data_IF_636954669674
#
_entry.id   IF_636954669674
#
_cell.length_a   1.000
_cell.length_b   1.000
_cell.length_c   1.000
_cell.angle_alpha   90.00
_cell.angle_beta   90.00
_cell.angle_gamma   90.00
#
_symmetry.space_group_name_H-M   'P 1'
#
loop_
_entity.id
_entity.type
_entity.pdbx_description
1 polymer ?
#
# COMPACT_ATOMS: atom_id res chain seq x y z
N UNK A 1 -19.53 15.88 -9.05
CA UNK A 1 -18.45 15.70 -7.84
C UNK A 1 -18.70 14.65 -7.47
N UNK A 2 -17.59 13.69 -7.86
CA UNK A 2 -16.97 11.89 -6.99
C UNK A 2 -17.78 12.18 -5.50
N UNK A 3 -18.70 11.45 -4.78
CA UNK A 3 -18.51 11.53 -3.37
C UNK A 3 -17.53 10.56 -2.81
N UNK A 4 -17.00 11.34 -1.63
CA UNK A 4 -16.08 10.51 -0.82
C UNK A 4 -16.47 8.93 -0.72
N UNK A 5 -15.86 7.90 -0.85
CA UNK A 5 -15.83 6.58 0.00
C UNK A 5 -15.08 6.48 0.64
N UNK A 6 -15.51 6.63 1.88
CA UNK A 6 -15.17 6.34 3.18
C UNK A 6 -14.43 5.21 3.36
N UNK A 7 -12.89 5.01 3.65
CA UNK A 7 -12.29 3.56 4.16
C UNK A 7 -12.48 3.81 5.35
N UNK A 8 -13.62 2.71 5.96
CA UNK A 8 -13.11 2.28 7.04
C UNK A 8 -11.93 1.46 7.23
N UNK A 9 -11.11 1.62 7.87
CA UNK A 9 -10.00 0.71 8.61
C UNK A 9 -8.62 1.01 8.81
N UNK A 10 -8.09 1.89 10.39
CA UNK A 10 -7.05 0.79 11.01
C UNK A 10 -6.30 1.77 10.47
N UNK A 11 -6.27 2.96 11.18
CA UNK A 11 -5.14 4.39 11.54
C UNK A 11 -4.69 3.38 12.51
N UNK A 12 -3.60 2.37 12.78
CA UNK A 12 -2.75 2.28 13.83
C UNK A 12 -1.10 2.49 13.81
N UNK A 13 -1.17 3.65 14.52
CA UNK A 13 0.32 4.59 14.75
C UNK A 13 0.60 3.64 15.86
N UNK A 14 1.66 2.19 15.32
CA UNK A 14 2.54 1.63 16.35
C UNK A 14 2.79 0.01 16.02
N UNK A 15 4.13 0.05 15.84
CA UNK A 15 4.96 -0.91 15.98
C UNK A 15 4.84 -2.11 15.85
N UNK A 16 5.83 -3.17 14.61
CA UNK A 16 6.19 -4.51 14.79
C UNK A 16 5.25 -5.13 14.06
N UNK A 17 6.07 -5.34 12.83
CA UNK A 17 5.52 -6.22 12.05
C UNK A 17 3.74 -5.94 10.92
N UNK A 18 3.67 -4.84 11.11
CA UNK A 18 2.15 -4.32 10.65
C UNK A 18 2.24 -4.95 8.95
N UNK A 19 0.82 -5.43 9.09
CA UNK A 19 0.59 -5.94 7.55
C UNK A 19 -0.67 -4.60 6.71
N UNK A 20 -0.10 -4.12 5.80
CA UNK A 20 -1.03 -2.94 5.07
C UNK A 20 -1.55 -3.22 3.51
N UNK A 21 -2.40 -3.48 3.45
CA UNK A 21 -3.23 -3.33 1.85
C UNK A 21 -3.02 -2.40 1.84
N UNK A 22 -2.22 -2.32 0.24
CA UNK A 22 -2.66 -0.65 -0.90
C UNK A 22 -3.02 -1.54 -2.12
N UNK A 23 -3.84 -0.91 -2.55
CA UNK A 23 -4.56 -0.84 -4.23
C UNK A 23 -4.66 0.03 -5.28
N UNK A 24 -4.22 -0.12 -6.10
CA UNK A 24 -4.26 0.90 -7.15
C UNK A 24 -5.63 0.43 -7.85
N UNK A 25 -6.87 1.72 -7.83
CA UNK A 25 -8.33 1.16 -8.30
C UNK A 25 -8.12 1.58 -9.23
N UNK A 26 -8.79 1.45 -11.01
CA UNK A 26 -8.89 1.97 -12.26
C UNK A 26 -7.56 2.71 -12.89
N UNK A 27 -6.34 1.42 -12.45
CA UNK A 27 -4.78 2.25 -12.98
C UNK A 27 -4.47 3.53 -12.31
N UNK A 28 -5.18 4.20 -11.28
CA UNK A 28 -4.87 5.40 -10.63
C UNK A 28 -3.67 4.97 -9.74
N UNK A 29 -2.88 5.81 -9.56
CA UNK A 29 -1.89 5.38 -8.50
C UNK A 29 -2.49 5.70 -6.64
N UNK A 30 -1.64 5.06 -6.34
CA UNK A 30 -2.44 4.93 -4.69
C UNK A 30 -1.12 4.75 -3.83
N UNK A 31 -1.66 5.92 -2.18
CA UNK A 31 -0.67 5.50 -1.28
C UNK A 31 -1.31 4.89 -0.37
N UNK A 32 -0.76 3.93 1.05
CA UNK A 32 -1.02 3.89 2.22
C UNK A 32 0.13 4.53 3.32
N UNK A 33 -0.46 5.22 3.61
CA UNK A 33 0.68 6.22 5.12
C UNK A 33 0.84 5.27 5.80
N UNK A 34 2.04 4.84 5.81
CA UNK A 34 2.86 4.78 6.91
C UNK A 34 3.85 4.73 7.09
N UNK A 35 4.86 4.05 8.67
CA UNK A 35 5.86 5.13 9.11
C UNK A 35 6.90 3.82 9.08
N UNK A 36 7.87 3.58 8.38
CA UNK A 36 8.57 2.28 7.54
C UNK A 36 9.98 2.57 7.86
N UNK A 37 10.65 1.62 8.72
CA UNK A 37 11.38 2.25 9.18
C UNK A 37 12.60 1.41 8.77
N UNK A 38 12.68 0.18 8.53
CA UNK A 38 13.47 -1.07 7.54
C UNK A 38 13.42 -1.43 6.44
N UNK A 39 12.21 -1.78 6.15
CA UNK A 39 11.24 -2.07 4.59
C UNK A 39 10.34 -2.21 4.74
N UNK A 40 9.56 -2.70 3.22
CA UNK A 40 8.32 -3.11 2.97
C UNK A 40 8.35 -3.99 1.77
N UNK A 41 7.76 -5.06 2.17
CA UNK A 41 7.73 -6.94 1.26
C UNK A 41 6.64 -6.76 0.86
N UNK A 42 6.14 -7.40 -0.08
CA UNK A 42 4.70 -7.67 -0.89
C UNK A 42 4.64 -9.32 0.01
N UNK A 43 3.62 -9.06 0.68
CA UNK A 43 2.71 -10.50 1.41
C UNK A 43 2.22 -11.21 0.66
N UNK A 44 1.33 -10.41 -0.01
CA UNK A 44 0.47 -11.38 -0.67
C UNK A 44 0.06 -10.46 -1.53
N UNK A 45 -0.08 -10.88 -2.92
CA UNK A 45 -0.71 -10.22 -4.24
C UNK A 45 -1.96 -10.70 -4.19
N UNK A 46 -3.05 -9.45 -4.47
CA UNK A 46 -4.66 -9.60 -4.87
C UNK A 46 -4.88 -8.71 -5.88
N UNK A 47 -4.07 -8.52 -6.76
CA UNK A 47 -4.69 -8.69 -8.51
C UNK A 47 -3.79 -7.54 -9.01
N UNK A 48 -3.48 -7.57 -10.27
CA UNK A 48 -2.93 -7.03 -11.23
C UNK A 48 -1.09 -7.47 -11.08
N UNK A 49 -0.22 -6.68 -11.80
CA UNK A 49 1.42 -6.67 -11.55
C UNK A 49 1.83 -6.11 -10.54
N UNK A 50 2.33 -6.67 -9.70
CA UNK A 50 3.43 -6.11 -8.68
C UNK A 50 4.77 -5.75 -8.52
N UNK A 51 5.44 -5.07 -9.53
CA UNK A 51 6.89 -5.18 -9.60
C UNK A 51 7.44 -3.86 -8.60
N UNK A 52 8.34 -4.20 -7.98
CA UNK A 52 8.93 -3.07 -7.10
C UNK A 52 9.50 -2.02 -7.80
N UNK A 53 9.35 -0.97 -8.04
CA UNK A 53 9.82 0.57 -8.67
C UNK A 53 9.49 0.58 -9.58
N UNK A 54 8.44 -0.46 -10.38
CA UNK A 54 7.33 -0.17 -11.51
C UNK A 54 5.81 0.05 -10.92
N UNK A 55 5.24 -0.82 -10.35
CA UNK A 55 3.89 -0.71 -9.96
C UNK A 55 3.59 -0.61 -8.62
N UNK A 56 4.14 -0.96 -7.71
CA UNK A 56 4.50 -0.88 -6.33
C UNK A 56 6.01 0.36 -6.02
N UNK A 57 6.36 0.46 -4.63
CA UNK A 57 7.39 0.81 -3.90
C UNK A 57 6.96 1.28 -2.51
N UNK A 58 8.32 1.62 -1.53
CA UNK A 58 7.72 2.24 -0.74
C UNK A 58 8.76 3.65 -0.58
N UNK A 59 8.61 4.01 0.62
CA UNK A 59 9.69 5.12 1.50
C UNK A 59 9.25 5.20 2.71
N UNK A 60 10.00 6.40 3.71
CA UNK A 60 9.82 6.44 5.06
C UNK A 60 8.42 7.11 5.41
N UNK A 61 7.74 7.33 4.17
CA UNK A 61 6.17 7.79 4.49
C UNK A 61 4.82 7.27 4.04
N UNK A 62 5.49 5.63 3.62
CA UNK A 62 4.40 4.23 3.34
C UNK A 62 4.74 4.18 1.48
N UNK A 63 3.95 3.20 1.50
CA UNK A 63 4.09 2.88 0.68
C UNK A 63 2.62 3.18 -0.66
N UNK A 64 3.74 3.11 -2.29
CA UNK A 64 2.78 3.34 -3.13
C UNK A 64 2.45 2.47 -3.93
N UNK A 65 1.52 2.36 -4.86
CA UNK A 65 1.38 1.71 -5.74
C UNK A 65 0.35 2.40 -6.81
N UNK A 66 0.34 1.63 -8.03
CA UNK A 66 0.50 1.96 -9.81
C UNK A 66 0.16 0.87 -10.52
N UNK A 67 -0.62 1.33 -11.48
CA UNK A 67 -0.97 -0.02 -12.44
C UNK A 67 -1.78 -0.79 -12.40
N UNK A 68 -3.23 -0.73 -11.19
CA UNK A 68 -3.42 -1.74 -10.94
C UNK A 68 -3.15 -2.77 -10.02
N UNK A 69 -1.84 -2.55 -9.60
CA UNK A 69 -1.27 -3.16 -8.54
C UNK A 69 -1.84 -3.03 -7.11
N UNK A 70 -2.41 -4.24 -6.43
CA UNK A 70 -3.32 -4.34 -5.17
C UNK A 70 -2.56 -5.80 -4.35
N UNK A 71 -1.99 -4.92 -3.09
CA UNK A 71 -0.83 -6.40 -2.66
C UNK A 71 -1.11 -5.81 -1.01
N UNK A 72 -0.98 -6.89 -0.04
CA UNK A 72 -0.58 -6.96 1.23
C UNK A 72 0.61 -6.58 1.28
N UNK A 73 1.12 -5.94 2.49
CA UNK A 73 2.52 -5.65 2.20
C UNK A 73 3.01 -5.45 3.41
N UNK A 74 3.79 -6.13 4.05
CA UNK A 74 4.69 -6.29 5.46
C UNK A 74 5.68 -5.05 5.09
N UNK A 75 5.75 -4.12 6.61
CA UNK A 75 6.29 -3.39 7.11
C UNK A 75 7.51 -3.69 7.76
N UNK A 76 8.36 -3.81 7.96
CA UNK A 76 9.64 -3.94 9.28
C UNK A 76 9.87 -2.44 9.71
#
# INVERSE_FOLDING_TARGET
>A
GYPGGGYPGGFNPGGNGQVIECSSRNYRPARCAATIRAGAEVERVLGGECIQGRSWGWDRGGIWVNNGCRARFRIN
#
